data_IF_839924575721
#
_entry.id   IF_839924575721
#
_cell.length_a   1.000
_cell.length_b   1.000
_cell.length_c   1.000
_cell.angle_alpha   90.00
_cell.angle_beta   90.00
_cell.angle_gamma   90.00
#
_symmetry.space_group_name_H-M   'P 1'
#
loop_
_entity.id
_entity.type
_entity.pdbx_description
1 polymer ?
#
# COMPACT_ATOMS: atom_id res chain seq x y z
N UNK A 1 59.43 1.39 -56.64
CA UNK A 1 59.14 0.66 -55.29
C UNK A 1 59.24 1.55 -54.10
N UNK A 2 58.83 1.83 -52.86
CA UNK A 2 58.01 0.51 -52.35
C UNK A 2 56.54 1.58 -51.64
N UNK A 3 55.29 0.94 -51.88
CA UNK A 3 54.55 1.47 -51.04
C UNK A 3 54.69 1.12 -49.81
N UNK A 4 53.93 2.15 -48.73
CA UNK A 4 52.72 1.23 -47.62
C UNK A 4 53.20 2.71 -46.52
N UNK A 5 52.90 3.57 -46.47
CA UNK A 5 52.23 4.61 -44.84
C UNK A 5 50.90 4.17 -44.63
N UNK A 6 51.40 3.16 -43.72
CA UNK A 6 49.89 2.50 -42.88
C UNK A 6 50.22 3.36 -41.57
N UNK A 7 49.15 4.21 -41.17
CA UNK A 7 48.51 5.53 -40.35
C UNK A 7 47.85 4.09 -39.23
N UNK A 8 48.11 4.19 -38.41
CA UNK A 8 47.79 3.29 -37.79
C UNK A 8 46.08 3.58 -36.73
N UNK A 9 45.72 3.37 -36.47
CA UNK A 9 43.90 3.72 -35.64
C UNK A 9 43.68 4.51 -34.55
N UNK A 10 43.16 5.74 -34.66
CA UNK A 10 42.47 5.94 -33.59
C UNK A 10 41.91 5.08 -32.38
N UNK A 11 42.58 5.28 -31.09
CA UNK A 11 41.89 5.12 -29.97
C UNK A 11 40.91 6.00 -29.32
N UNK A 12 40.15 6.21 -29.44
CA UNK A 12 38.95 7.10 -28.80
C UNK A 12 38.27 6.49 -27.72
N UNK A 13 38.69 6.43 -26.40
CA UNK A 13 38.18 5.13 -25.42
C UNK A 13 37.02 6.13 -25.16
N UNK A 14 35.99 5.52 -25.46
CA UNK A 14 34.68 6.11 -25.23
C UNK A 14 33.98 5.31 -23.74
N UNK A 15 34.06 6.18 -23.04
CA UNK A 15 33.60 6.31 -21.42
C UNK A 15 32.01 6.21 -21.76
N UNK A 16 31.51 4.61 -21.70
CA UNK A 16 30.07 4.86 -21.52
C UNK A 16 30.19 5.03 -19.90
N UNK A 17 29.65 6.25 -19.99
CA UNK A 17 28.65 6.34 -18.92
C UNK A 17 27.29 5.92 -18.79
N UNK A 18 27.44 4.98 -18.11
CA UNK A 18 25.98 4.45 -17.84
C UNK A 18 25.29 4.94 -16.40
N UNK A 19 24.60 5.87 -16.57
CA UNK A 19 24.06 7.05 -15.94
C UNK A 19 22.23 6.06 -16.13
N UNK A 20 22.36 5.31 -14.38
CA UNK A 20 21.61 4.68 -14.55
C UNK A 20 20.03 5.59 -14.88
N UNK A 21 19.10 5.11 -15.36
CA UNK A 21 17.90 5.38 -15.81
C UNK A 21 17.16 5.38 -14.52
N UNK A 22 16.57 6.86 -13.46
CA UNK A 22 15.76 6.71 -12.74
C UNK A 22 14.12 6.21 -12.67
N UNK A 23 14.29 5.38 -12.69
CA UNK A 23 12.42 5.02 -12.83
C UNK A 23 11.78 5.55 -11.60
N UNK A 24 10.95 6.66 -12.25
CA UNK A 24 9.95 7.54 -11.29
C UNK A 24 9.12 6.72 -10.38
N UNK A 25 9.27 6.22 -9.09
CA UNK A 25 8.35 5.88 -8.29
C UNK A 25 6.80 5.97 -8.69
N UNK A 26 6.03 5.31 -9.42
CA UNK A 26 4.82 5.22 -10.01
C UNK A 26 3.79 4.70 -8.29
N UNK A 27 4.36 5.13 -7.85
CA UNK A 27 3.21 4.76 -6.16
C UNK A 27 3.38 5.98 -5.50
N UNK A 28 2.04 6.86 -5.57
CA UNK A 28 2.21 7.95 -5.33
C UNK A 28 2.96 7.72 -3.41
N UNK A 29 3.61 9.15 -2.70
CA UNK A 29 4.21 8.78 -1.43
C UNK A 29 2.92 9.44 -0.35
N UNK A 30 3.39 9.25 0.76
CA UNK A 30 2.33 9.88 1.87
C UNK A 30 1.99 10.98 1.98
N UNK A 31 1.15 11.56 2.66
CA UNK A 31 0.66 11.07 3.52
C UNK A 31 -0.99 9.85 3.12
N UNK A 32 -1.07 9.02 3.68
CA UNK A 32 -1.77 7.58 2.93
C UNK A 32 -3.16 7.70 3.83
N UNK A 33 -3.11 8.01 5.01
CA UNK A 33 -4.59 7.85 5.98
C UNK A 33 -4.85 9.48 6.03
N UNK A 34 -6.03 9.86 5.85
CA UNK A 34 -6.50 11.38 5.81
C UNK A 34 -6.91 11.41 7.33
N UNK A 35 -7.81 10.66 8.11
CA UNK A 35 -8.08 10.57 9.21
C UNK A 35 -8.60 8.82 9.82
N UNK A 36 -8.22 8.64 11.29
CA UNK A 36 -8.63 6.93 11.62
C UNK A 36 -9.42 7.90 13.44
N UNK A 37 -11.05 7.53 12.73
CA UNK A 37 -12.10 7.61 14.33
C UNK A 37 -12.20 6.33 14.32
N UNK A 38 -12.80 6.00 15.89
CA UNK A 38 -13.75 5.39 16.48
C UNK A 38 -14.72 5.53 16.45
N UNK A 39 -15.63 4.63 15.33
CA UNK A 39 -17.20 4.83 15.71
C UNK A 39 -18.11 3.58 16.67
N UNK A 40 -18.88 3.50 16.43
CA UNK A 40 -20.02 2.39 17.14
C UNK A 40 -20.79 1.89 15.85
N UNK A 41 -20.41 0.64 15.62
CA UNK A 41 -21.55 -0.28 14.49
C UNK A 41 -22.64 -1.13 15.80
N UNK A 42 -23.66 -0.83 15.59
CA UNK A 42 -24.58 -1.15 16.71
C UNK A 42 -24.09 -0.50 17.91
N UNK A 43 -23.60 -2.13 19.33
CA UNK A 43 -23.10 -1.91 20.43
C UNK A 43 -21.61 -1.91 20.24
N UNK A 44 -20.83 -2.36 18.94
CA UNK A 44 -19.36 -3.05 19.20
C UNK A 44 -18.63 -1.74 18.46
N UNK A 45 -17.36 -1.67 18.79
CA UNK A 45 -16.43 -0.51 18.26
C UNK A 45 -15.75 -0.68 16.84
N UNK A 46 -15.71 0.25 16.35
CA UNK A 46 -15.40 0.36 14.84
C UNK A 46 -14.24 1.41 14.55
N UNK A 47 -12.76 1.12 14.01
CA UNK A 47 -11.91 2.34 13.80
C UNK A 47 -12.17 2.59 12.27
N UNK A 48 -12.84 3.58 12.11
CA UNK A 48 -13.05 3.93 10.70
C UNK A 48 -11.92 4.49 10.03
N UNK A 49 -11.21 4.08 9.63
CA UNK A 49 -9.36 4.61 8.71
C UNK A 49 -10.10 4.95 6.78
N UNK A 50 -10.11 6.46 6.77
CA UNK A 50 -10.24 7.14 5.33
C UNK A 50 -8.78 7.47 4.86
N UNK A 51 -9.47 6.44 3.50
CA UNK A 51 -7.34 6.88 2.81
C UNK A 51 -7.74 8.00 2.10
N UNK A 52 -6.53 8.61 2.27
CA UNK A 52 -6.45 9.64 0.76
C UNK A 52 -6.03 9.38 -0.91
N UNK A 53 -6.54 10.52 -1.67
CA UNK A 53 -6.20 10.16 -3.11
C UNK A 53 -5.22 9.59 -3.22
N UNK A 54 -3.57 9.71 -2.78
CA UNK A 54 -3.02 9.05 -3.12
C UNK A 54 -2.48 7.14 -2.51
N UNK A 55 -3.50 7.03 -1.42
CA UNK A 55 -3.34 5.64 -0.71
C UNK A 55 -4.65 4.70 -1.90
N UNK A 56 -5.59 5.58 -2.62
CA UNK A 56 -6.26 4.75 -3.46
C UNK A 56 -5.26 4.57 -4.54
N UNK A 57 -4.65 5.34 -5.00
CA UNK A 57 -3.82 4.85 -6.51
C UNK A 57 -2.98 3.94 -5.68
N UNK A 58 -2.34 4.36 -4.76
CA UNK A 58 -1.29 3.12 -4.45
C UNK A 58 -1.30 1.47 -3.81
N UNK A 59 -2.56 1.71 -3.66
CA UNK A 59 -3.48 0.14 -3.18
C UNK A 59 -4.20 -0.37 -4.24
N UNK A 60 -4.55 0.95 -5.21
CA UNK A 60 -4.87 -0.19 -6.56
C UNK A 60 -3.71 -1.09 -7.20
N UNK A 61 -2.55 -0.78 -6.58
CA UNK A 61 -0.91 -1.38 -7.40
C UNK A 61 -0.84 -2.76 -6.78
N UNK A 62 -0.21 -3.17 -7.30
CA UNK A 62 0.21 -4.81 -6.81
C UNK A 62 2.03 -3.99 -6.19
N UNK A 63 2.43 -4.72 -5.49
CA UNK A 63 3.91 -4.82 -5.05
C UNK A 63 4.02 -3.65 -3.66
N UNK A 64 2.87 -3.01 -3.28
CA UNK A 64 2.66 -1.74 -2.63
C UNK A 64 3.12 -1.96 -1.02
N UNK A 65 3.01 -3.21 -0.80
CA UNK A 65 3.44 -3.51 1.11
C UNK A 65 3.95 -2.76 1.50
N UNK A 66 5.62 -2.34 1.42
CA UNK A 66 5.92 -1.07 2.07
C UNK A 66 5.32 0.21 2.30
N UNK A 67 4.20 0.59 1.09
CA UNK A 67 3.59 1.49 1.46
C UNK A 67 2.13 1.47 2.65
N UNK A 68 1.51 -0.04 2.17
CA UNK A 68 0.79 -0.27 3.30
C UNK A 68 1.35 -0.83 4.69
N UNK A 69 2.38 -0.26 5.14
CA UNK A 69 3.22 -0.46 6.48
C UNK A 69 3.35 0.72 6.83
N UNK A 70 3.93 1.87 6.29
CA UNK A 70 4.22 3.31 6.23
C UNK A 70 2.47 3.29 6.33
N UNK A 71 1.43 3.46 5.73
CA UNK A 71 0.28 3.93 5.99
C UNK A 71 -0.61 3.63 7.29
N UNK A 72 0.19 1.75 7.37
CA UNK A 72 -0.83 1.10 8.97
C UNK A 72 0.33 2.10 10.08
N UNK A 73 1.34 2.65 10.30
CA UNK A 73 2.22 3.70 10.82
C UNK A 73 1.67 5.13 10.91
N UNK A 74 0.55 5.12 9.85
CA UNK A 74 0.39 6.76 9.99
C UNK A 74 -1.73 6.41 10.95
N UNK A 75 -1.92 4.92 10.37
CA UNK A 75 -2.68 4.83 11.50
C UNK A 75 -2.83 4.77 12.77
N UNK A 76 -1.41 3.78 13.21
CA UNK A 76 -1.11 3.85 14.47
C UNK A 76 -0.78 5.63 15.44
N UNK A 77 0.06 6.32 14.57
CA UNK A 77 0.10 7.87 14.69
C UNK A 77 -0.98 8.58 15.02
N UNK A 78 -2.42 8.33 14.58
CA UNK A 78 -3.78 9.01 14.50
C UNK A 78 -4.84 8.64 15.58
N UNK A 79 -4.21 7.06 15.81
CA UNK A 79 -5.07 6.07 16.93
C UNK A 79 -4.29 5.06 17.84
N UNK A 80 -3.24 5.78 18.27
CA UNK A 80 -2.18 4.74 19.17
C UNK A 80 -2.84 3.74 20.21
N UNK A 81 -4.23 3.39 19.75
CA UNK A 81 -5.06 2.21 20.46
C UNK A 81 -5.81 1.42 19.75
N UNK A 82 -5.43 1.25 18.56
CA UNK A 82 -5.29 0.12 17.29
C UNK A 82 -4.92 -0.07 17.27
N UNK A 83 -3.81 -0.97 18.25
CA UNK A 83 -2.87 -1.85 18.03
C UNK A 83 -3.33 -2.88 18.92
N UNK A 84 -4.61 -3.68 17.95
CA UNK A 84 -5.23 -4.38 18.87
C UNK A 84 -5.26 -5.93 18.18
N UNK A 85 -4.86 -6.68 18.12
CA UNK A 85 -4.90 -8.34 18.01
C UNK A 85 -5.73 -8.44 16.76
N UNK A 86 -5.35 -8.14 15.50
CA UNK A 86 -6.53 -8.68 14.29
C UNK A 86 -6.66 -7.43 13.18
N UNK A 87 -6.25 -6.12 14.15
CA UNK A 87 -6.93 -5.10 13.56
C UNK A 87 -5.67 -4.47 12.44
N UNK A 88 -4.09 -4.86 12.47
CA UNK A 88 -3.20 -5.10 11.39
C UNK A 88 -3.86 -5.97 10.08
N UNK A 89 -4.18 -6.99 10.18
CA UNK A 89 -4.27 -8.16 9.83
C UNK A 89 -5.46 -7.48 8.55
N UNK A 90 -6.67 -6.84 9.01
CA UNK A 90 -7.96 -6.39 8.17
C UNK A 90 -7.12 -5.15 7.64
N UNK A 91 -6.40 -4.58 8.28
CA UNK A 91 -5.91 -2.81 7.49
C UNK A 91 -4.89 -3.30 5.80
N UNK A 92 -4.25 -4.27 6.39
CA UNK A 92 -3.67 -4.94 4.80
C UNK A 92 -4.10 -4.98 4.26
N UNK A 93 -5.61 -6.45 4.90
CA UNK A 93 -6.29 -6.64 3.66
C UNK A 93 -7.20 -5.49 2.55
N UNK A 94 -7.62 -4.29 3.52
CA UNK A 94 -8.14 -3.50 2.89
C UNK A 94 -7.36 -3.02 2.05
N UNK A 95 -6.40 -2.34 2.45
CA UNK A 95 -5.84 -1.93 1.59
C UNK A 95 -5.02 -3.10 0.39
N UNK A 96 -4.78 -4.39 0.39
CA UNK A 96 -5.26 -4.78 -1.30
C UNK A 96 -6.18 -5.33 -1.66
N UNK A 97 -7.13 -4.60 -1.08
CA UNK A 97 -8.21 -5.32 -1.87
C UNK A 97 -9.60 -4.64 -2.22
N UNK A 98 -10.07 -3.40 -0.48
CA UNK A 98 -10.66 -2.86 -0.64
C UNK A 98 -11.36 -1.77 -2.43
N UNK A 99 -9.92 -1.56 -2.83
CA UNK A 99 -10.16 -0.16 -3.71
C UNK A 99 -10.29 -1.12 -5.28
N UNK A 100 -9.99 -2.13 -5.33
CA UNK A 100 -10.32 -3.20 -6.17
C UNK A 100 -11.61 -3.65 -6.08
N UNK A 101 -11.95 -4.05 -5.22
CA UNK A 101 -13.31 -4.65 -4.82
C UNK A 101 -14.72 -3.74 -5.15
N UNK A 102 -14.02 -2.77 -4.20
CA UNK A 102 -15.08 -1.47 -4.13
C UNK A 102 -14.91 -0.40 -4.11
N UNK A 103 -14.39 0.15 -5.14
CA UNK A 103 -13.96 1.61 -5.69
C UNK A 103 -14.65 2.36 -4.63
N UNK A 104 -13.55 3.65 -4.18
CA UNK A 104 -14.72 4.98 -3.48
C UNK A 104 -14.84 4.94 -2.01
N UNK A 105 -14.86 3.41 -1.40
CA UNK A 105 -15.19 3.08 -0.40
C UNK A 105 -15.31 4.54 0.93
N UNK A 106 -15.68 5.09 1.48
CA UNK A 106 -15.42 5.93 1.80
C UNK A 106 -14.42 6.04 3.27
N UNK A 107 -14.17 4.49 4.17
CA UNK A 107 -13.36 4.18 4.84
C UNK A 107 -12.91 2.46 4.67
N UNK A 108 -11.65 2.24 5.05
CA UNK A 108 -11.90 0.99 5.92
C UNK A 108 -11.61 1.34 6.97
N UNK A 109 -12.90 -0.47 7.97
CA UNK A 109 -12.96 -0.34 8.75
C UNK A 109 -12.62 -1.52 9.96
N UNK A 110 -12.10 -0.72 10.64
CA UNK A 110 -10.88 -1.91 11.60
C UNK A 110 -11.62 -2.46 12.82
N UNK A 111 -12.35 -3.51 12.74
CA UNK A 111 -13.25 -4.06 14.10
C UNK A 111 -12.31 -5.11 15.19
N UNK A 112 -11.50 -4.76 16.48
CA UNK A 112 -11.28 -5.20 17.27
C UNK A 112 -11.84 -6.89 17.86
N UNK A 113 -13.61 -6.69 17.61
CA UNK A 113 -14.44 -7.74 17.73
C UNK A 113 -14.31 -8.99 16.79
N UNK A 114 -13.64 -8.72 15.33
CA UNK A 114 -13.66 -10.04 14.72
C UNK A 114 -12.82 -11.16 14.95
N UNK A 115 -12.99 -12.32 14.87
CA UNK A 115 -12.22 -13.32 15.15
C UNK A 115 -10.80 -12.89 14.33
N UNK A 116 -9.65 -13.02 14.72
CA UNK A 116 -7.90 -13.34 14.42
C UNK A 116 -8.01 -14.53 13.52
N UNK A 117 -8.20 -14.55 12.02
CA UNK A 117 -8.13 -15.09 11.11
C UNK A 117 -7.15 -16.00 10.61
N UNK A 118 -6.57 -16.65 9.37
CA UNK A 118 -5.26 -16.51 8.46
C UNK A 118 -6.10 -15.55 7.23
N UNK A 119 -4.82 -15.25 6.78
CA UNK A 119 -4.79 -14.33 5.31
C UNK A 119 -5.77 -14.61 4.64
N UNK A 120 -5.39 -16.24 4.32
CA UNK A 120 -7.13 -16.35 3.23
C UNK A 120 -8.69 -16.46 3.66
N UNK A 121 -8.26 -16.75 5.13
CA UNK A 121 -9.98 -17.04 5.62
C UNK A 121 -10.17 -14.95 5.72
N UNK A 122 -9.33 -14.41 5.67
CA UNK A 122 -9.44 -12.61 6.07
C UNK A 122 -10.10 -12.13 4.54
N UNK A 123 -9.43 -13.04 3.61
CA UNK A 123 -9.87 -12.57 2.02
C UNK A 123 -11.23 -13.11 1.15
N UNK A 124 -11.50 -14.65 2.00
CA UNK A 124 -12.87 -15.27 1.56
C UNK A 124 -13.67 -14.59 2.52
N UNK A 125 -13.49 -13.77 3.40
CA UNK A 125 -14.65 -13.12 4.46
C UNK A 125 -14.82 -11.52 4.13
N UNK A 126 -14.04 -10.79 2.49
CA UNK A 126 -13.90 -9.37 2.26
C UNK A 126 -13.64 -8.71 2.93
N UNK A 127 -12.14 -9.33 3.88
CA UNK A 127 -11.44 -8.33 4.77
C UNK A 127 -12.35 -8.56 6.32
N UNK A 128 -13.79 -8.76 6.23
CA UNK A 128 -14.30 -8.76 7.69
C UNK A 128 -14.76 -10.01 8.16
N UNK A 129 -14.18 -10.90 8.54
CA UNK A 129 -14.74 -12.07 8.64
C UNK A 129 -15.20 -11.80 10.26
N UNK A 130 -16.97 -12.55 10.28
CA UNK A 130 -17.70 -12.65 11.48
C UNK A 130 -18.45 -11.17 11.17
N UNK A 131 -19.66 -11.86 12.49
CA UNK A 131 -20.81 -10.93 12.66
C UNK A 131 -21.55 -10.26 11.15
N UNK A 132 -21.91 -8.77 11.79
CA UNK A 132 -22.44 -8.01 10.66
C UNK A 132 -21.61 -7.05 10.25
N UNK A 133 -21.58 -6.82 8.83
CA UNK A 133 -20.94 -5.79 8.18
C UNK A 133 -21.47 -4.33 8.43
N UNK A 134 -20.55 -3.12 8.71
CA UNK A 134 -21.10 -1.57 8.65
C UNK A 134 -21.39 -1.32 6.90
N UNK A 135 -22.59 -0.98 6.40
CA UNK A 135 -22.34 -0.32 5.12
C UNK A 135 -21.70 0.91 4.87
N UNK A 136 -20.66 0.87 3.43
CA UNK A 136 -20.41 1.62 2.72
C UNK A 136 -19.81 1.44 1.68
#
# INVERSE_FOLDING_TARGET
MRRIVAASAAAMTAALILAGTATADTVPGPPYVAQAEWAKWADLSSLRVYPTDAARVASAQTGTTAAADEAWTEVLTLSPDADIPGMREQFMCHWSYAELAYPGKSSWNLEPWRPEVSGDEMVAAHCNPGGTEEPF
#
